data_IF_513493651626
#
_entry.id   IF_513493651626
#
_cell.length_a   1.000
_cell.length_b   1.000
_cell.length_c   1.000
_cell.angle_alpha   90.00
_cell.angle_beta   90.00
_cell.angle_gamma   90.00
#
_symmetry.space_group_name_H-M   'P 1'
#
loop_
_entity.id
_entity.type
_entity.pdbx_description
1 polymer ?
#
# COMPACT_ATOMS: atom_id res chain seq x y z
N UNK A 1 -20.00 -3.57 13.48
CA UNK A 1 -18.89 -4.53 12.74
C UNK A 1 -18.99 -4.52 10.83
N UNK A 2 -17.57 -4.25 10.45
CA UNK A 2 -17.02 -4.69 9.11
C UNK A 2 -17.77 -5.90 8.86
N UNK A 3 -18.25 -5.82 7.30
CA UNK A 3 -18.34 -7.27 6.96
C UNK A 3 -17.11 -8.23 6.66
N UNK A 4 -17.69 -9.07 6.00
CA UNK A 4 -16.43 -10.05 5.38
C UNK A 4 -16.13 -9.11 4.13
N UNK A 5 -14.52 -9.15 3.61
CA UNK A 5 -14.18 -8.37 2.23
C UNK A 5 -13.07 -9.13 1.75
N UNK A 6 -13.14 -9.33 0.39
CA UNK A 6 -12.87 -10.49 -0.52
C UNK A 6 -11.12 -9.71 -0.94
N UNK A 7 -10.69 -10.87 -0.62
CA UNK A 7 -9.10 -11.29 -0.76
C UNK A 7 -8.34 -11.93 -1.53
N UNK A 8 -7.63 -11.55 -2.11
CA UNK A 8 -6.69 -12.49 -3.37
C UNK A 8 -5.97 -13.42 -2.88
N UNK A 9 -5.57 -12.99 -1.59
CA UNK A 9 -4.01 -14.20 -0.88
C UNK A 9 -3.41 -13.30 0.44
N UNK A 10 -2.26 -14.57 1.31
CA UNK A 10 -1.81 -14.24 2.47
C UNK A 10 -0.99 -14.50 2.09
N UNK A 11 0.38 -13.82 2.44
CA UNK A 11 1.78 -14.50 1.72
C UNK A 11 2.38 -13.79 2.89
N UNK A 12 3.08 -15.07 3.92
CA UNK A 12 3.62 -15.20 4.73
C UNK A 12 5.12 -15.22 5.12
N UNK A 13 6.12 -14.51 5.54
CA UNK A 13 7.20 -14.21 6.09
C UNK A 13 8.50 -13.61 5.14
N UNK A 14 7.60 -12.12 4.90
CA UNK A 14 8.43 -11.09 3.98
C UNK A 14 9.33 -10.93 4.61
N UNK A 15 10.39 -10.62 3.83
CA UNK A 15 11.54 -9.96 4.79
C UNK A 15 12.09 -8.61 3.94
N UNK A 16 12.16 -7.36 4.80
CA UNK A 16 12.59 -6.53 4.19
C UNK A 16 11.92 -5.36 3.31
N UNK A 17 10.91 -5.83 2.38
CA UNK A 17 10.34 -6.00 0.99
C UNK A 17 8.77 -4.59 1.63
N UNK A 18 7.80 -5.12 2.61
CA UNK A 18 6.99 -5.11 2.23
C UNK A 18 6.55 -4.34 4.15
N UNK A 19 7.62 -3.81 4.96
CA UNK A 19 7.71 -3.00 6.12
C UNK A 19 9.28 -3.45 6.74
N UNK A 20 9.25 -2.62 7.79
CA UNK A 20 10.21 -3.43 8.93
C UNK A 20 10.08 -4.81 9.39
N UNK A 21 10.88 -5.56 9.72
CA UNK A 21 11.33 -7.03 10.28
C UNK A 21 10.51 -7.87 9.43
N UNK A 22 10.27 -9.25 10.12
CA UNK A 22 9.50 -9.82 9.80
C UNK A 22 7.74 -9.66 9.22
N UNK A 23 7.41 -9.73 8.06
CA UNK A 23 5.69 -9.31 8.15
C UNK A 23 5.46 -10.35 7.02
N UNK A 24 3.78 -9.88 7.12
CA UNK A 24 2.91 -11.12 6.45
C UNK A 24 1.92 -10.26 5.51
N UNK A 25 2.11 -10.43 3.96
CA UNK A 25 1.64 -9.29 3.34
C UNK A 25 -0.17 -10.10 2.87
N UNK A 26 -0.93 -9.14 3.42
CA UNK A 26 -2.81 -9.66 3.42
C UNK A 26 -3.03 -8.50 1.78
N UNK A 27 -3.60 -9.18 1.08
CA UNK A 27 -3.66 -8.98 -0.69
C UNK A 27 -5.21 -8.79 -0.36
N UNK A 28 -5.91 -7.47 -0.66
CA UNK A 28 -6.81 -7.25 -0.98
C UNK A 28 -7.49 -7.42 -2.39
N UNK A 29 -8.86 -7.89 -2.68
CA UNK A 29 -9.25 -7.18 -3.90
C UNK A 29 -9.40 -6.07 -4.25
N UNK A 30 -10.03 -5.37 -5.43
CA UNK A 30 -10.07 -4.40 -5.23
C UNK A 30 -9.36 -3.27 -5.64
N UNK A 31 -9.28 -2.35 -7.05
CA UNK A 31 -8.00 -0.92 -6.58
C UNK A 31 -9.42 -0.02 -7.75
N UNK A 32 -9.04 0.96 -7.46
CA UNK A 32 -9.58 2.26 -8.55
C UNK A 32 -8.28 2.33 -9.62
N UNK A 33 -6.85 1.77 -9.32
CA UNK A 33 -6.44 1.92 -10.43
C UNK A 33 -6.74 0.90 -11.64
N UNK A 34 -5.74 1.21 -12.84
CA UNK A 34 -5.82 -0.39 -13.90
C UNK A 34 -4.25 -0.05 -14.56
N UNK A 35 -3.27 -0.05 -13.57
CA UNK A 35 -1.71 0.02 -14.30
C UNK A 35 -1.66 -1.46 -15.07
N UNK A 36 -1.01 -0.79 -15.95
CA UNK A 36 -0.40 -1.72 -17.45
C UNK A 36 0.06 -2.50 -17.27
N UNK A 37 1.04 -2.59 -15.90
CA UNK A 37 1.91 -3.64 -15.37
C UNK A 37 1.69 -4.20 -13.89
N UNK A 38 0.16 -4.20 -13.59
CA UNK A 38 0.02 -4.55 -12.45
C UNK A 38 0.61 -5.99 -11.94
N UNK A 39 1.17 -5.64 -10.85
CA UNK A 39 1.81 -6.88 -10.04
C UNK A 39 0.98 -7.61 -9.25
N UNK A 40 -0.34 -7.25 -9.26
CA UNK A 40 -1.14 -8.68 -8.71
C UNK A 40 -2.71 -8.28 -9.66
N UNK A 41 -2.75 -8.98 -10.85
CA UNK A 41 -3.89 -8.33 -12.12
C UNK A 41 -5.24 -8.86 -11.30
N UNK A 42 -4.96 -9.94 -10.36
CA UNK A 42 -5.84 -10.62 -10.05
C UNK A 42 -6.68 -10.21 -8.90
N UNK A 43 -6.47 -8.60 -8.26
CA UNK A 43 -7.10 -8.18 -7.82
C UNK A 43 -8.49 -7.72 -8.12
N UNK A 44 -8.03 -7.15 -9.38
CA UNK A 44 -9.49 -6.64 -10.65
C UNK A 44 -9.81 -7.89 -11.16
N UNK A 45 -9.47 -9.23 -10.99
CA UNK A 45 -10.18 -10.23 -12.34
C UNK A 45 -11.26 -10.89 -11.63
N UNK A 46 -12.72 -10.50 -11.67
CA UNK A 46 -14.06 -11.00 -11.60
C UNK A 46 -14.22 -12.52 -11.31
N UNK A 47 -13.25 -13.28 -12.42
CA UNK A 47 -13.47 -15.02 -12.35
C UNK A 47 -12.16 -15.65 -11.85
N UNK A 48 -11.12 -14.47 -10.69
CA UNK A 48 -10.51 -15.09 -9.86
C UNK A 48 -10.89 -15.38 -8.55
N UNK A 49 -10.92 -16.89 -8.30
CA UNK A 49 -11.54 -17.37 -6.83
C UNK A 49 -10.75 -16.38 -5.70
N UNK A 50 -11.92 -16.31 -4.88
CA UNK A 50 -11.95 -14.80 -3.77
C UNK A 50 -12.28 -15.07 -2.40
N UNK A 51 -11.70 -14.96 -1.56
CA UNK A 51 -11.98 -15.41 -0.10
C UNK A 51 -12.68 -14.43 0.46
N UNK A 52 -13.81 -15.22 1.34
CA UNK A 52 -14.28 -14.05 1.98
C UNK A 52 -13.97 -14.33 3.54
N UNK A 53 -12.70 -12.52 3.88
CA UNK A 53 -12.34 -12.84 5.42
C UNK A 53 -13.12 -12.05 5.91
N UNK A 54 -13.15 -11.85 7.42
CA UNK A 54 -13.62 -10.79 8.43
C UNK A 54 -12.40 -10.59 9.22
N UNK A 55 -12.25 -9.40 10.12
CA UNK A 55 -11.28 -8.69 10.33
C UNK A 55 -10.80 -9.70 11.44
N UNK A 56 -11.44 -10.53 12.36
CA UNK A 56 -11.41 -11.44 13.41
C UNK A 56 -10.87 -12.69 12.64
N UNK A 57 -11.48 -13.18 11.58
CA UNK A 57 -10.82 -14.58 10.88
C UNK A 57 -9.59 -14.14 10.54
N UNK A 58 -9.50 -13.23 9.29
CA UNK A 58 -7.77 -12.80 9.44
C UNK A 58 -6.83 -12.78 10.12
N UNK A 59 -7.12 -12.03 11.18
CA UNK A 59 -6.38 -11.93 12.65
C UNK A 59 -5.99 -13.68 13.53
N UNK A 60 -6.51 -14.60 13.26
CA UNK A 60 -7.05 -15.72 13.95
C UNK A 60 -5.44 -16.43 12.57
N UNK A 61 -5.71 -16.62 11.32
CA UNK A 61 -4.80 -16.79 10.50
C UNK A 61 -3.27 -15.91 10.70
N UNK A 62 -3.14 -14.77 10.54
CA UNK A 62 -1.86 -14.43 10.78
C UNK A 62 -1.31 -14.47 11.98
N UNK A 63 -1.74 -14.95 13.41
CA UNK A 63 -1.50 -14.67 14.77
C UNK A 63 -0.58 -15.90 14.58
N UNK A 64 -0.21 -17.11 13.96
CA UNK A 64 0.47 -17.99 13.89
C UNK A 64 1.57 -17.35 13.79
N UNK A 65 1.71 -16.59 12.93
CA UNK A 65 3.77 -15.78 12.94
C UNK A 65 4.07 -14.49 14.14
N UNK A 66 2.73 -14.43 15.47
CA UNK A 66 3.06 -13.81 16.35
C UNK A 66 4.31 -13.68 17.12
N UNK A 67 5.18 -14.95 16.56
CA UNK A 67 6.75 -14.72 17.49
C UNK A 67 7.31 -14.08 16.94
N UNK A 68 7.53 -14.49 15.43
CA UNK A 68 8.01 -13.41 14.38
C UNK A 68 8.09 -11.92 14.52
N UNK A 69 6.91 -11.56 14.45
CA UNK A 69 6.25 -10.26 15.02
C UNK A 69 7.05 -9.60 15.74
N UNK A 70 6.96 -9.78 16.71
CA UNK A 70 7.32 -10.03 18.22
C UNK A 70 9.30 -9.93 17.77
N UNK A 71 9.12 -10.61 17.73
CA UNK A 71 11.21 -11.00 17.59
C UNK A 71 11.51 -9.56 16.38
N UNK A 72 10.85 -9.28 15.73
CA UNK A 72 11.85 -8.58 14.94
C UNK A 72 11.07 -7.37 14.35
N UNK A 73 10.28 -6.68 15.34
CA UNK A 73 9.19 -5.84 15.55
C UNK A 73 8.65 -5.44 13.98
N UNK A 74 8.35 -6.89 14.14
CA UNK A 74 7.23 -6.65 12.51
C UNK A 74 6.08 -6.61 12.55
N UNK A 75 5.02 -7.42 11.78
CA UNK A 75 3.54 -6.91 11.88
C UNK A 75 2.97 -7.60 10.46
N UNK A 76 1.47 -6.55 10.12
CA UNK A 76 1.23 -7.08 9.00
C UNK A 76 1.15 -5.95 7.75
N UNK A 77 1.56 -6.43 6.53
CA UNK A 77 1.41 -5.46 5.74
C UNK A 77 0.00 -5.54 4.34
N UNK A 78 -0.74 -4.63 4.31
CA UNK A 78 -1.99 -4.62 3.87
C UNK A 78 -1.60 -3.97 2.37
N UNK A 79 -2.13 -4.46 1.15
CA UNK A 79 -2.16 -4.42 -0.22
C UNK A 79 -2.49 -5.52 -0.96
N UNK A 80 -2.09 -5.59 -2.51
CA UNK A 80 -2.58 -6.47 -3.13
C UNK A 80 -3.23 -5.49 -4.13
N UNK A 81 -4.65 -5.28 -3.78
CA UNK A 81 -5.79 -4.34 -4.78
C UNK A 81 -5.06 -3.08 -3.71
N UNK A 82 -6.57 -2.29 -3.81
CA UNK A 82 -5.89 -1.06 -2.58
C UNK A 82 -6.56 -0.97 -1.49
N UNK A 83 -5.84 -1.24 -0.34
CA UNK A 83 -6.56 -1.74 0.82
C UNK A 83 -7.18 -0.81 1.69
N UNK A 84 -6.59 0.49 1.55
CA UNK A 84 -7.77 1.86 2.48
C UNK A 84 -9.13 2.36 1.69
N UNK A 85 -9.22 1.13 0.81
CA UNK A 85 -10.96 0.89 0.05
C UNK A 85 -11.69 0.18 1.53
N UNK A 86 -10.89 -0.55 2.39
CA UNK A 86 -11.21 -1.32 3.31
C UNK A 86 -11.36 -0.37 4.58
N UNK A 87 -11.26 0.50 4.81
CA UNK A 87 -10.67 1.12 5.78
C UNK A 87 -11.53 0.88 7.30
N UNK A 88 -12.59 0.48 6.93
CA UNK A 88 -13.41 -0.06 8.15
C UNK A 88 -12.61 -1.36 9.11
N UNK A 89 -12.56 -2.13 8.23
CA UNK A 89 -12.18 -3.27 7.89
C UNK A 89 -10.76 -3.27 8.83
N UNK A 90 -9.80 -2.43 8.28
CA UNK A 90 -8.64 -2.10 8.74
C UNK A 90 -8.54 -1.53 9.95
N UNK A 91 -9.33 -0.61 10.38
CA UNK A 91 -9.60 -0.23 12.03
C UNK A 91 -10.11 -1.26 13.43
N UNK A 92 -10.89 -1.97 12.25
CA UNK A 92 -11.28 -3.53 13.28
C UNK A 92 -10.21 -4.59 13.44
N UNK A 93 -9.44 -4.45 12.49
CA UNK A 93 -8.38 -5.65 12.57
C UNK A 93 -7.54 -4.61 13.45
N UNK A 94 -6.86 -3.64 13.42
CA UNK A 94 -6.09 -2.86 14.42
C UNK A 94 -6.77 -2.80 16.08
N UNK A 95 -7.74 -2.88 16.05
CA UNK A 95 -8.47 -2.96 17.41
C UNK A 95 -7.75 -4.24 17.93
N UNK A 96 -8.26 -5.60 16.78
CA UNK A 96 -8.02 -6.74 17.22
C UNK A 96 -6.61 -7.25 17.83
N UNK A 97 -5.32 -6.99 16.80
CA UNK A 97 -3.47 -7.06 17.52
C UNK A 97 -3.32 -6.19 18.44
N UNK A 98 -3.87 -4.62 18.79
CA UNK A 98 -3.39 -3.92 19.56
C UNK A 98 -2.11 -3.06 18.71
N UNK A 99 -1.17 -2.52 19.49
CA UNK A 99 0.36 -2.56 19.11
C UNK A 99 1.15 -3.38 18.89
N UNK A 100 0.94 -4.82 19.54
CA UNK A 100 1.84 -5.69 19.80
C UNK A 100 2.35 -6.09 17.94
N UNK A 101 1.70 -5.66 17.48
CA UNK A 101 2.11 -6.09 15.67
C UNK A 101 2.26 -4.81 15.07
N UNK A 102 3.32 -4.45 14.75
CA UNK A 102 3.28 -3.04 13.34
C UNK A 102 2.60 -3.54 12.28
N UNK A 103 1.79 -2.34 11.74
CA UNK A 103 1.00 -2.40 10.36
C UNK A 103 1.19 -1.64 9.50
N UNK A 104 1.52 -1.54 8.17
CA UNK A 104 2.01 -1.40 7.28
C UNK A 104 0.83 -1.30 6.15
N UNK A 105 0.76 -0.33 5.16
CA UNK A 105 -0.36 -0.13 4.38
C UNK A 105 0.77 0.20 3.35
N UNK A 106 0.56 -0.73 2.45
CA UNK A 106 0.89 -0.39 0.50
C UNK A 106 -0.34 0.04 -0.41
N UNK A 107 -0.12 1.28 -0.54
CA UNK A 107 -0.91 2.12 -1.36
C UNK A 107 -0.76 2.83 -2.57
N UNK A 108 -1.71 3.15 -3.02
CA UNK A 108 -1.45 4.14 -4.12
C UNK A 108 -1.77 5.24 -3.92
N UNK A 109 -2.80 5.38 -2.68
CA UNK A 109 -3.09 6.37 -2.06
C UNK A 109 -4.32 7.18 -2.60
N UNK A 110 -4.69 6.83 -3.88
CA UNK A 110 -5.32 7.34 -5.00
C UNK A 110 -7.09 6.62 -4.48
N UNK A 111 -7.37 7.59 -3.16
CA UNK A 111 -8.56 7.00 -2.46
C UNK A 111 -9.34 8.68 -1.76
N UNK A 112 -10.26 8.21 -1.78
CA UNK A 112 -10.89 9.29 -0.44
C UNK A 112 -10.06 9.61 0.41
N UNK A 113 -10.05 10.91 0.80
CA UNK A 113 -8.72 11.63 1.88
C UNK A 113 -9.03 11.01 2.85
N UNK A 114 -10.69 11.10 3.54
CA UNK A 114 -11.11 10.58 4.51
C UNK A 114 -11.01 9.28 4.93
N UNK A 115 -10.32 7.87 4.41
CA UNK A 115 -9.76 7.05 4.25
C UNK A 115 -8.44 6.91 4.85
N UNK A 116 -7.84 7.79 3.85
CA UNK A 116 -5.74 8.24 4.13
C UNK A 116 -6.29 8.82 6.10
N UNK A 117 -7.13 9.70 6.34
CA UNK A 117 -6.96 10.77 7.50
C UNK A 117 -7.03 9.17 8.53
N UNK A 118 -8.42 8.36 7.97
CA UNK A 118 -8.36 7.25 9.25
C UNK A 118 -7.32 6.20 9.07
N UNK A 119 -6.46 5.98 8.27
CA UNK A 119 -5.55 4.99 8.09
C UNK A 119 -4.25 5.63 8.92
N UNK A 120 -4.03 6.64 8.93
CA UNK A 120 -3.19 7.27 9.66
C UNK A 120 -2.73 7.22 11.34
N UNK A 121 -3.91 7.12 11.43
CA UNK A 121 -4.57 6.80 13.49
C UNK A 121 -4.18 5.41 13.15
N UNK A 122 -3.90 4.32 12.26
CA UNK A 122 -3.89 2.91 12.57
C UNK A 122 -2.59 2.51 12.03
N UNK A 123 -2.04 3.04 11.17
CA UNK A 123 -1.12 2.30 10.98
C UNK A 123 0.75 2.90 11.49
N UNK A 124 1.56 1.76 11.09
CA UNK A 124 2.54 2.50 11.79
C UNK A 124 3.62 2.86 10.44
N UNK A 125 3.34 2.33 9.41
CA UNK A 125 4.10 3.00 8.42
C UNK A 125 3.07 2.72 6.68
N UNK A 126 3.73 3.86 5.65
CA UNK A 126 3.00 3.59 4.85
C UNK A 126 4.13 3.00 3.75
N UNK A 127 4.14 2.11 2.33
CA UNK A 127 4.33 2.16 1.25
C UNK A 127 3.82 2.12 0.53
N UNK A 128 3.94 3.99 -0.41
CA UNK A 128 3.27 4.71 -1.33
C UNK A 128 3.95 4.51 -2.56
N UNK A 129 3.45 4.20 -3.25
CA UNK A 129 3.25 3.61 -4.74
C UNK A 129 3.09 4.40 -5.92
N UNK A 130 3.97 5.67 -6.09
CA UNK A 130 3.93 6.65 -6.71
C UNK A 130 4.24 6.45 -8.26
N UNK A 131 3.47 6.16 -9.13
CA UNK A 131 4.07 5.46 -10.57
C UNK A 131 4.39 6.68 -11.46
N UNK A 132 3.86 7.99 -11.32
CA UNK A 132 4.75 8.99 -11.48
C UNK A 132 4.13 10.64 -11.38
N UNK A 133 4.73 11.75 -11.37
CA UNK A 133 3.77 12.95 -10.78
C UNK A 133 3.38 13.58 -12.09
N UNK A 134 3.73 13.57 -13.35
CA UNK A 134 3.53 13.80 -14.21
C UNK A 134 1.97 13.29 -14.10
N UNK A 135 1.09 14.50 -14.77
CA UNK A 135 -0.62 13.52 -14.75
C UNK A 135 -0.77 12.74 -15.92
N UNK A 136 0.25 13.09 -16.88
CA UNK A 136 -0.52 12.84 -18.51
C UNK A 136 0.40 11.35 -18.49
N UNK A 137 1.53 11.07 -18.21
CA UNK A 137 2.47 9.81 -17.42
C UNK A 137 1.54 8.57 -17.06
N UNK A 138 1.30 9.58 -15.28
CA UNK A 138 0.37 8.83 -14.44
C UNK A 138 -0.87 8.34 -15.19
N UNK A 139 -1.99 9.29 -15.84
CA UNK A 139 -3.23 8.46 -16.36
C UNK A 139 -2.95 7.81 -17.55
N UNK A 140 -1.95 7.85 -18.37
CA UNK A 140 -1.82 6.97 -19.40
C UNK A 140 -1.44 5.45 -19.12
N UNK A 141 0.02 5.54 -17.84
CA UNK A 141 -0.07 4.18 -17.15
C UNK A 141 -1.34 3.55 -15.86
N UNK A 142 -1.94 4.41 -15.62
CA UNK A 142 -3.32 3.89 -14.23
C UNK A 142 -4.65 4.07 -14.94
N UNK A 143 -4.79 4.51 -15.67
CA UNK A 143 -5.91 4.98 -16.21
C UNK A 143 -6.89 6.05 -15.01
N UNK A 144 -6.13 6.82 -14.25
CA UNK A 144 -6.56 7.70 -13.11
C UNK A 144 -5.81 8.82 -13.56
N UNK A 145 -6.26 10.32 -12.83
CA UNK A 145 -5.73 10.94 -12.60
C UNK A 145 -4.78 11.10 -11.37
N UNK A 146 -3.83 12.17 -10.83
CA UNK A 146 -3.20 11.81 -9.90
C UNK A 146 -2.85 13.06 -8.99
N UNK A 147 -3.82 13.89 -8.77
CA UNK A 147 -3.96 14.92 -8.33
C UNK A 147 -4.79 14.56 -7.02
N UNK A 148 -5.18 13.87 -6.81
CA UNK A 148 -5.80 13.41 -5.40
C UNK A 148 -4.96 12.11 -4.58
N UNK A 149 -3.73 11.65 -5.02
CA UNK A 149 -2.74 11.06 -4.60
C UNK A 149 -2.08 11.80 -4.27
N UNK A 150 -1.23 12.96 -5.21
CA UNK A 150 -0.59 13.99 -4.63
C UNK A 150 -0.74 14.65 -3.51
N UNK A 151 -2.51 15.32 -3.97
CA UNK A 151 -2.66 15.96 -1.96
C UNK A 151 -3.11 14.80 -0.79
N UNK A 152 -2.95 13.53 -1.28
CA UNK A 152 -3.32 12.72 -0.22
C UNK A 152 -1.79 12.64 0.42
N UNK A 153 -0.52 12.51 -0.42
CA UNK A 153 0.38 12.36 0.02
C UNK A 153 1.33 12.95 0.65
N UNK A 154 1.45 14.69 0.54
CA UNK A 154 1.60 15.90 0.95
C UNK A 154 0.85 16.07 2.61
N UNK A 155 -0.87 15.50 2.37
CA UNK A 155 -1.16 15.80 3.28
C UNK A 155 -0.45 14.49 4.92
N UNK A 156 -0.14 13.22 4.22
CA UNK A 156 0.19 12.08 5.06
C UNK A 156 1.92 12.52 5.45
N UNK A 157 2.67 12.78 4.95
CA UNK A 157 3.89 12.86 5.28
C UNK A 157 3.62 13.97 5.81
N UNK A 158 3.22 14.78 6.20
CA UNK A 158 2.95 16.00 7.32
C UNK A 158 2.64 15.20 8.67
N UNK A 159 1.58 14.73 8.79
CA UNK A 159 0.52 14.31 9.76
C UNK A 159 1.09 12.81 10.47
N UNK A 160 1.97 12.12 9.38
CA UNK A 160 2.70 10.85 10.16
C UNK A 160 3.97 11.16 10.57
N UNK A 161 4.31 11.99 9.80
CA UNK A 161 6.03 11.74 10.08
C UNK A 161 6.64 11.39 8.55
N UNK A 162 8.06 12.33 7.95
CA UNK A 162 8.56 11.69 6.79
C UNK A 162 9.39 9.93 7.32
N UNK A 163 10.02 9.65 8.43
CA UNK A 163 10.31 8.50 8.62
C UNK A 163 9.49 7.67 8.51
N UNK A 164 7.93 7.52 8.30
CA UNK A 164 7.16 6.94 8.51
C UNK A 164 6.28 6.63 7.08
N UNK A 165 6.95 7.03 5.96
CA UNK A 165 6.52 7.28 4.65
C UNK A 165 7.53 6.83 3.54
N UNK A 166 7.51 5.63 3.23
CA UNK A 166 7.95 4.83 1.98
C UNK A 166 7.57 5.28 0.56
N UNK A 167 8.42 5.83 -0.16
CA UNK A 167 7.73 6.01 -1.71
C UNK A 167 8.41 5.08 -2.56
N UNK A 168 7.16 4.64 -3.16
CA UNK A 168 8.03 3.92 -4.38
C UNK A 168 8.31 4.16 -5.86
N UNK A 169 9.31 4.44 -6.06
CA UNK A 169 9.22 5.49 -7.32
C UNK A 169 9.86 4.39 -8.45
N UNK A 170 9.09 4.26 -9.37
CA UNK A 170 9.40 2.96 -10.76
C UNK A 170 10.15 3.96 -11.61
N UNK A 171 11.30 3.09 -12.50
CA UNK A 171 11.42 3.38 -13.86
C UNK A 171 10.32 2.20 -14.26
N UNK A 172 9.48 3.10 -15.71
CA UNK A 172 7.92 1.76 -16.15
C UNK A 172 8.85 1.96 -17.57
N UNK A 173 9.06 1.15 -18.16
CA UNK A 173 9.50 0.67 -19.70
C UNK A 173 7.97 1.21 -20.32
N UNK A 174 8.32 2.12 -21.25
CA UNK A 174 7.47 2.52 -22.44
C UNK A 174 6.86 3.82 -21.72
N UNK A 175 6.75 3.89 -20.58
CA UNK A 175 5.92 4.96 -20.16
C UNK A 175 6.70 6.24 -19.38
N UNK A 176 7.60 6.37 -18.51
CA UNK A 176 8.61 7.22 -18.56
C UNK A 176 9.90 7.32 -18.68
N UNK A 177 10.80 7.70 -18.67
CA UNK A 177 11.91 7.91 -18.24
C UNK A 177 13.17 8.39 -17.06
N UNK A 178 14.19 8.23 -17.02
CA UNK A 178 14.83 8.69 -15.78
C UNK A 178 14.90 10.43 -15.61
N UNK A 179 15.22 11.16 -16.49
CA UNK A 179 14.27 12.24 -16.32
C UNK A 179 13.05 12.23 -15.56
N UNK A 180 11.90 11.82 -16.37
CA UNK A 180 10.82 12.06 -15.47
C UNK A 180 10.50 11.49 -14.10
N UNK A 181 11.32 9.96 -13.89
CA UNK A 181 11.37 10.10 -12.35
C UNK A 181 12.21 10.85 -11.55
N UNK A 182 13.52 11.23 -11.91
CA UNK A 182 14.09 12.25 -11.30
C UNK A 182 13.55 14.01 -11.15
N UNK A 183 12.41 14.57 -12.08
CA UNK A 183 11.38 15.46 -12.02
C UNK A 183 10.23 14.90 -10.87
N UNK A 184 9.85 13.72 -10.86
CA UNK A 184 8.83 13.06 -9.53
C UNK A 184 9.38 13.03 -8.46
N UNK A 185 11.21 12.50 -8.80
CA UNK A 185 12.01 12.48 -7.16
C UNK A 185 11.59 14.27 -7.00
N UNK A 186 12.05 15.20 -7.46
CA UNK A 186 12.49 16.01 -7.43
C UNK A 186 10.85 17.15 -6.77
N UNK A 187 9.63 17.03 -7.30
CA UNK A 187 8.74 16.94 -6.70
C UNK A 187 8.35 16.91 -5.23
N UNK A 188 8.19 15.32 -5.14
CA UNK A 188 7.98 14.40 -4.00
C UNK A 188 8.95 15.24 -2.64
N UNK A 189 10.24 15.41 -3.19
CA UNK A 189 10.80 15.72 -2.16
C UNK A 189 10.69 17.63 -1.89
N UNK A 190 10.03 18.45 -2.24
CA UNK A 190 9.43 19.46 -1.86
C UNK A 190 8.20 19.41 -1.37
N UNK A 191 7.65 18.50 -1.32
CA UNK A 191 6.43 18.03 0.22
C UNK A 191 6.99 17.16 1.02
N UNK A 192 8.19 17.14 1.18
CA UNK A 192 8.86 16.40 2.33
C UNK A 192 8.73 14.76 2.64
N UNK A 193 8.74 14.52 1.67
CA UNK A 193 9.29 12.68 1.70
C UNK A 193 10.97 12.42 1.10
N UNK A 194 11.25 12.00 2.38
CA UNK A 194 13.13 11.98 2.36
C UNK A 194 13.24 10.24 2.23
N UNK A 195 12.26 9.31 2.09
CA UNK A 195 12.48 7.42 1.70
C UNK A 195 11.83 7.31 0.89
N UNK A 196 12.97 6.70 -0.19
CA UNK A 196 12.79 6.34 -1.84
C UNK A 196 13.17 5.45 -1.38
N UNK A 197 11.91 3.96 -2.18
CA UNK A 197 12.88 3.06 -2.80
C UNK A 197 11.88 3.11 -4.59
N UNK A 198 13.89 3.10 -5.38
CA UNK A 198 14.05 3.59 -6.49
C UNK A 198 13.88 1.89 -7.54
N UNK A 199 13.25 1.99 -8.33
CA UNK A 199 13.58 0.25 -8.76
C UNK A 199 12.99 0.70 -10.21
N UNK A 200 13.17 -0.35 -10.81
CA UNK A 200 13.12 -0.77 -12.59
C UNK A 200 12.42 -1.99 -12.84
N UNK A 201 10.91 -1.65 -13.11
CA UNK A 201 10.20 -2.42 -13.72
C UNK A 201 10.37 -3.32 -14.97
N UNK A 202 10.21 -4.44 -14.22
CA UNK A 202 11.03 -5.96 -14.95
C UNK A 202 9.45 -6.42 -15.43
N UNK A 203 9.41 -6.44 -16.59
CA UNK A 203 8.48 -7.04 -17.37
C UNK A 203 8.16 -8.46 -17.68
N UNK A 204 7.77 -8.97 -17.30
CA UNK A 204 7.62 -10.53 -17.46
C UNK A 204 7.09 -11.03 -18.90
#
# INVERSE_FOLDING_TARGET
MSGAVKMIGIRRHRLATDGEGVTTLACFWGCPLRCRYCLNPYCLDEGFERELLTPHALYERVKIDDLYFRATDGGVTFGGGEPLLQISFLCEFRALCGKDWRLYAESSLNVPFSAVEAAAEIFDGFIVDVKDTNPDIYRRYTGRDNAQMLKNLAWLVDAVGTQNVLVRLPLIPCFNTDTDRQRSRALLESIGVTRFDLFDYVIK
#
